data_IF_486327887000
#
_entry.id   IF_486327887000
#
_cell.length_a   1.000
_cell.length_b   1.000
_cell.length_c   1.000
_cell.angle_alpha   90.00
_cell.angle_beta   90.00
_cell.angle_gamma   90.00
#
_symmetry.space_group_name_H-M   'P 1'
#
loop_
_entity.id
_entity.type
_entity.pdbx_description
1 polymer ?
#
# COMPACT_ATOMS: atom_id res chain seq x y z
N UNK A 1 -14.78 10.33 -17.45
CA UNK A 1 -15.16 10.82 -16.02
C UNK A 1 -15.63 11.90 -16.62
N UNK A 2 -16.70 12.06 -15.23
CA UNK A 2 -17.08 13.37 -15.55
C UNK A 2 -16.61 14.95 -16.09
N UNK A 3 -16.61 15.61 -16.73
CA UNK A 3 -16.34 16.46 -17.00
C UNK A 3 -15.86 17.54 -15.56
N UNK A 4 -17.39 17.44 -14.98
CA UNK A 4 -17.87 18.45 -13.81
C UNK A 4 -15.84 17.77 -12.88
N UNK A 5 -16.56 16.60 -12.69
CA UNK A 5 -15.39 16.28 -11.08
C UNK A 5 -14.10 16.44 -11.80
N UNK A 6 -13.93 16.09 -13.10
CA UNK A 6 -12.54 16.41 -12.69
C UNK A 6 -12.41 17.93 -12.59
N UNK A 7 -12.39 19.24 -13.18
CA UNK A 7 -12.76 20.49 -12.90
C UNK A 7 -12.76 20.76 -11.72
N UNK A 8 -14.04 20.39 -10.11
CA UNK A 8 -13.71 20.15 -9.56
C UNK A 8 -12.48 20.05 -8.53
N UNK A 9 -11.82 18.63 -8.85
CA UNK A 9 -10.26 18.00 -8.57
C UNK A 9 -9.55 19.33 -9.09
N UNK A 10 -9.42 19.54 -10.42
CA UNK A 10 -8.39 20.73 -10.62
C UNK A 10 -8.77 21.55 -9.45
N UNK A 11 -9.76 22.64 -9.49
CA UNK A 11 -10.22 23.16 -8.48
C UNK A 11 -9.32 23.26 -7.32
N UNK A 12 -9.78 21.76 -6.51
CA UNK A 12 -9.29 21.51 -5.28
C UNK A 12 -7.65 21.56 -5.27
N UNK A 13 -6.70 20.78 -6.54
CA UNK A 13 -5.91 21.23 -6.41
C UNK A 13 -5.19 22.42 -6.70
N UNK A 14 -5.53 23.37 -7.24
CA UNK A 14 -5.12 24.93 -7.20
C UNK A 14 -5.40 25.47 -6.17
N UNK A 15 -6.26 25.25 -5.23
CA UNK A 15 -6.28 26.40 -4.63
C UNK A 15 -6.84 25.64 -3.13
N UNK A 16 -6.01 24.40 -2.92
CA UNK A 16 -5.88 23.56 -1.61
C UNK A 16 -5.53 24.37 -0.27
N UNK A 17 -5.44 25.60 -0.58
CA UNK A 17 -4.51 26.33 0.62
C UNK A 17 -5.64 27.25 1.40
N UNK A 18 -6.32 27.70 0.34
CA UNK A 18 -7.71 28.51 0.62
C UNK A 18 -8.53 27.90 1.59
N UNK A 19 -9.54 28.89 1.92
CA UNK A 19 -10.57 28.46 3.12
C UNK A 19 -11.92 27.97 2.26
N UNK A 20 -11.54 27.00 0.88
CA UNK A 20 -12.69 25.96 0.28
C UNK A 20 -13.71 25.77 1.00
N UNK A 21 -15.04 26.45 0.43
CA UNK A 21 -16.37 25.73 0.94
C UNK A 21 -16.91 24.35 -0.35
N UNK A 22 -17.57 23.45 0.26
CA UNK A 22 -18.16 22.64 -0.48
C UNK A 22 -19.11 23.57 -1.82
N UNK A 23 -19.67 24.64 -0.92
CA UNK A 23 -20.20 25.54 -2.42
C UNK A 23 -19.49 26.23 -3.54
N UNK A 24 -18.12 26.37 -3.07
CA UNK A 24 -17.26 26.92 -3.93
C UNK A 24 -16.50 26.30 -5.14
N UNK A 25 -16.44 25.22 -4.50
CA UNK A 25 -16.01 23.25 -5.65
C UNK A 25 -17.05 23.28 -6.33
N UNK A 26 -18.75 22.84 -5.70
CA UNK A 26 -19.56 22.64 -6.73
C UNK A 26 -19.78 23.60 -7.74
N UNK A 27 -19.50 25.14 -7.49
CA UNK A 27 -19.91 25.77 -8.74
C UNK A 27 -19.10 25.83 -9.47
N UNK A 28 -17.81 25.95 -9.36
CA UNK A 28 -16.65 25.23 -9.95
C UNK A 28 -17.07 24.24 -11.12
N UNK A 29 -17.92 23.07 -10.75
CA UNK A 29 -18.77 22.15 -11.75
C UNK A 29 -19.52 22.67 -12.14
N UNK A 30 -20.22 23.96 -12.08
CA UNK A 30 -21.43 24.12 -12.36
C UNK A 30 -22.60 23.73 -11.67
N UNK A 31 -22.82 23.01 -10.80
CA UNK A 31 -23.50 21.76 -10.23
C UNK A 31 -23.82 22.63 -8.69
N UNK A 32 -24.89 21.90 -8.47
CA UNK A 32 -25.80 22.03 -6.91
C UNK A 32 -25.09 21.27 -6.41
N UNK A 33 -24.74 21.93 -5.07
CA UNK A 33 -23.91 21.40 -3.78
C UNK A 33 -24.56 19.89 -3.49
N UNK A 34 -25.53 19.37 -3.46
CA UNK A 34 -25.91 18.08 -3.01
C UNK A 34 -25.68 17.40 -4.40
N UNK A 35 -25.93 17.40 -5.38
CA UNK A 35 -25.58 17.02 -6.80
C UNK A 35 -24.13 16.32 -7.09
N UNK A 36 -23.87 17.54 -6.50
CA UNK A 36 -22.12 17.39 -6.56
C UNK A 36 -21.49 16.70 -6.05
N UNK A 37 -21.93 16.81 -4.59
CA UNK A 37 -21.28 16.12 -3.46
C UNK A 37 -21.37 14.79 -3.35
N UNK A 38 -22.90 13.88 -4.03
CA UNK A 38 -23.06 12.36 -4.60
C UNK A 38 -21.51 11.63 -5.95
N UNK A 39 -22.00 12.90 -6.63
CA UNK A 39 -21.40 12.87 -7.90
C UNK A 39 -19.67 12.23 -8.06
N UNK A 40 -18.86 13.19 -7.16
CA UNK A 40 -17.89 13.20 -6.82
C UNK A 40 -17.35 12.09 -6.33
N UNK A 41 -18.73 11.84 -4.93
CA UNK A 41 -17.82 10.65 -3.92
C UNK A 41 -18.00 9.48 -4.82
N UNK A 42 -19.20 9.27 -5.63
CA UNK A 42 -19.00 7.92 -6.62
C UNK A 42 -18.30 7.98 -7.79
N UNK A 43 -17.59 9.07 -8.17
CA UNK A 43 -16.40 9.00 -9.15
C UNK A 43 -14.79 9.00 -8.31
N UNK A 44 -15.10 8.91 -6.55
CA UNK A 44 -13.70 9.32 -6.58
C UNK A 44 -13.52 7.99 -4.53
N UNK A 45 -14.79 7.54 -4.55
CA UNK A 45 -15.12 7.18 -3.29
C UNK A 45 -15.51 7.83 -2.20
N UNK A 46 -14.83 9.07 -2.75
CA UNK A 46 -14.88 9.56 -0.72
C UNK A 46 -15.52 11.64 -1.09
N UNK A 47 -15.45 11.55 -0.32
CA UNK A 47 -16.30 13.50 -0.19
C UNK A 47 -15.47 14.31 -0.81
N UNK A 48 -16.22 15.58 -1.26
CA UNK A 48 -14.88 16.18 -1.42
C UNK A 48 -14.31 17.55 -0.35
N UNK A 49 -14.57 17.59 0.75
CA UNK A 49 -13.97 18.19 2.25
C UNK A 49 -13.04 16.86 2.03
N UNK A 50 -13.43 15.71 2.65
CA UNK A 50 -12.24 14.75 2.73
C UNK A 50 -10.78 14.64 1.41
N UNK A 51 -11.26 14.60 0.38
CA UNK A 51 -10.46 14.81 -1.25
C UNK A 51 -9.20 16.24 -0.41
N UNK A 52 -10.06 17.17 -0.18
CA UNK A 52 -9.36 18.49 0.16
C UNK A 52 -8.31 18.29 1.00
N UNK A 53 -9.02 17.81 2.04
CA UNK A 53 -7.69 17.33 3.42
C UNK A 53 -6.62 16.70 3.21
N UNK A 54 -7.27 15.71 2.33
CA UNK A 54 -6.26 14.55 2.15
C UNK A 54 -5.06 15.79 0.91
N UNK A 55 -5.68 16.53 -0.04
CA UNK A 55 -4.58 16.95 -0.92
C UNK A 55 -3.36 18.06 0.31
N UNK A 56 -4.18 18.36 1.04
CA UNK A 56 -3.40 19.40 1.83
C UNK A 56 -2.49 18.48 2.64
N UNK A 57 -2.38 17.68 2.70
CA UNK A 57 -1.70 16.43 4.00
C UNK A 57 -1.08 15.70 3.01
N UNK A 58 -1.30 16.03 1.47
CA UNK A 58 -0.04 15.43 0.41
C UNK A 58 0.73 16.24 0.38
N UNK A 59 0.16 17.61 0.10
CA UNK A 59 1.14 18.93 -0.14
C UNK A 59 1.95 19.32 1.17
N UNK A 60 1.79 18.85 2.52
CA UNK A 60 2.23 18.93 3.41
C UNK A 60 3.15 17.95 3.62
N UNK A 61 3.50 17.04 2.92
CA UNK A 61 4.26 15.95 2.88
C UNK A 61 5.23 16.39 1.83
N UNK A 62 5.00 16.76 0.64
CA UNK A 62 6.10 17.14 -0.11
C UNK A 62 6.87 18.46 0.22
N UNK A 63 6.23 19.53 1.17
CA UNK A 63 6.93 20.66 1.84
C UNK A 63 7.93 20.15 2.63
N UNK A 64 7.55 19.40 3.48
CA UNK A 64 7.95 18.37 4.52
C UNK A 64 9.52 17.70 3.99
N UNK A 65 9.72 17.25 2.80
CA UNK A 65 10.43 16.42 2.12
C UNK A 65 11.11 17.82 1.41
N UNK A 66 10.68 18.67 0.31
CA UNK A 66 11.32 19.26 -0.45
C UNK A 66 12.09 20.62 0.19
N UNK A 67 11.88 21.26 1.41
CA UNK A 67 11.55 22.74 2.06
C UNK A 67 12.47 22.44 3.20
N UNK A 68 13.08 23.47 4.08
CA UNK A 68 13.36 23.84 4.86
C UNK A 68 12.42 24.78 5.83
N UNK A 69 11.50 24.74 5.26
CA UNK A 69 10.41 25.43 6.03
C UNK A 69 9.79 24.45 7.53
N UNK A 70 9.65 25.31 8.36
CA UNK A 70 9.16 25.05 9.94
C UNK A 70 7.93 24.61 9.53
N UNK A 71 7.23 23.81 10.83
CA UNK A 71 5.89 22.63 10.64
C UNK A 71 4.59 24.18 11.30
N UNK A 72 4.74 25.48 11.52
CA UNK A 72 4.11 26.49 11.66
C UNK A 72 3.98 26.83 10.30
N UNK A 73 5.04 27.21 9.37
CA UNK A 73 4.89 27.93 8.13
C UNK A 73 4.22 26.74 6.97
N UNK A 74 4.47 25.29 6.84
CA UNK A 74 4.02 24.40 6.76
C UNK A 74 2.08 24.39 6.64
N UNK A 75 1.97 24.53 7.92
CA UNK A 75 0.90 24.42 8.34
C UNK A 75 -0.11 25.38 8.00
N UNK A 76 0.11 26.56 7.83
CA UNK A 76 0.02 27.71 7.04
C UNK A 76 -0.16 27.55 5.52
N UNK A 77 0.85 27.52 5.30
CA UNK A 77 0.87 26.87 3.80
C UNK A 77 0.32 26.27 3.05
N UNK A 78 -0.24 25.11 3.81
CA UNK A 78 -1.58 24.20 3.51
C UNK A 78 -2.98 24.17 4.05
N UNK A 79 -2.84 25.72 4.21
CA UNK A 79 -4.78 26.31 4.74
C UNK A 79 -5.03 25.88 5.97
N UNK A 80 -3.98 25.29 7.08
CA UNK A 80 -4.52 25.08 8.49
C UNK A 80 -4.87 26.61 9.25
N UNK A 81 -5.52 26.72 10.16
CA UNK A 81 -5.70 27.80 10.58
C UNK A 81 -4.92 27.60 11.79
N UNK A 82 -4.73 26.48 12.63
CA UNK A 82 -3.89 26.36 13.82
C UNK A 82 -3.21 24.64 13.70
N UNK A 83 -1.40 24.61 13.97
CA UNK A 83 -0.57 24.62 14.00
C UNK A 83 -1.51 22.58 14.70
N UNK A 84 -2.23 22.56 15.49
CA UNK A 84 -2.59 21.94 16.51
C UNK A 84 -3.42 20.72 15.96
N UNK A 85 -4.74 21.22 15.33
CA UNK A 85 -5.19 20.56 14.31
C UNK A 85 -4.82 20.25 13.18
N UNK A 86 -3.37 21.00 12.52
CA UNK A 86 -2.92 19.96 11.65
C UNK A 86 -1.77 19.13 12.07
N UNK A 87 -1.31 19.24 13.26
CA UNK A 87 -0.17 18.11 13.47
C UNK A 87 -1.20 16.83 13.91
N UNK A 88 -2.53 17.32 14.59
CA UNK A 88 -3.43 15.95 14.64
C UNK A 88 -3.73 15.28 14.15
N UNK A 89 -4.29 16.08 12.56
CA UNK A 89 -4.74 15.24 11.46
C UNK A 89 -3.13 14.65 10.40
N UNK A 90 -2.06 14.98 10.58
CA UNK A 90 -1.35 14.58 9.89
C UNK A 90 -0.40 13.57 10.63
N UNK A 91 -0.78 13.10 11.76
CA UNK A 91 -0.27 12.06 12.55
C UNK A 91 -1.37 10.96 12.58
N UNK A 92 -2.64 11.31 12.38
CA UNK A 92 -4.12 10.80 12.17
C UNK A 92 -3.72 9.84 10.80
N UNK A 93 -3.53 10.80 9.62
CA UNK A 93 -3.34 9.99 8.12
C UNK A 93 -2.06 9.68 8.33
N UNK A 94 -1.31 9.69 8.32
CA UNK A 94 0.67 9.39 8.20
C UNK A 94 0.82 8.39 8.96
N UNK A 95 0.50 8.74 10.08
CA UNK A 95 0.85 7.81 11.35
C UNK A 95 2.42 8.19 11.80
N UNK A 96 2.73 9.26 11.45
CA UNK A 96 4.08 9.46 12.76
C UNK A 96 3.48 11.45 12.07
N UNK A 97 4.15 11.88 13.17
CA UNK A 97 4.00 13.42 13.23
C UNK A 97 4.57 14.04 12.22
N UNK A 98 4.47 15.18 11.66
CA UNK A 98 5.40 16.27 10.65
C UNK A 98 6.86 15.86 11.06
N UNK A 99 7.10 16.37 12.15
CA UNK A 99 8.91 16.57 12.49
C UNK A 99 9.31 15.47 12.89
N UNK A 100 8.86 14.08 12.71
CA UNK A 100 9.20 12.70 12.45
C UNK A 100 9.38 12.44 11.40
N UNK A 101 8.57 12.32 10.79
CA UNK A 101 8.45 12.39 9.20
C UNK A 101 9.13 12.78 8.45
N UNK A 102 9.97 14.18 8.65
CA UNK A 102 10.88 14.61 8.16
C UNK A 102 12.37 14.17 8.28
N UNK A 103 12.50 13.61 9.47
CA UNK A 103 13.83 13.15 10.21
C UNK A 103 13.51 12.27 9.68
N UNK A 104 13.11 11.24 9.81
CA UNK A 104 13.03 9.86 9.01
C UNK A 104 13.22 9.72 7.62
N UNK A 105 12.61 10.72 6.88
CA UNK A 105 12.58 10.62 5.29
C UNK A 105 13.71 11.06 4.94
N UNK A 106 15.26 11.81 5.50
CA UNK A 106 16.36 11.94 6.08
C UNK A 106 17.21 11.00 6.00
N UNK A 107 16.62 10.52 6.84
CA UNK A 107 17.79 9.04 6.44
C UNK A 107 16.97 7.39 6.71
N UNK A 108 16.41 7.32 5.84
CA UNK A 108 15.71 6.67 4.87
C UNK A 108 15.59 5.42 5.65
N UNK A 109 15.17 5.39 6.93
CA UNK A 109 14.66 4.25 8.01
C UNK A 109 13.18 4.79 8.34
N UNK A 110 12.50 4.63 7.38
CA UNK A 110 11.24 4.04 7.63
C UNK A 110 10.68 2.54 7.83
N UNK A 111 10.04 1.86 8.48
CA UNK A 111 9.48 0.99 8.66
C UNK A 111 8.00 0.79 8.34
N UNK A 112 7.73 -0.26 8.20
CA UNK A 112 6.54 -0.47 7.10
C UNK A 112 5.49 -0.04 8.70
N UNK A 113 4.19 0.96 8.16
CA UNK A 113 3.38 1.09 8.98
C UNK A 113 2.84 -0.47 9.77
N UNK A 114 3.12 -0.52 10.98
CA UNK A 114 2.73 -1.45 11.73
C UNK A 114 1.16 -1.74 11.73
N UNK A 115 0.21 -2.56 11.95
CA UNK A 115 -1.53 -3.03 12.12
C UNK A 115 -1.53 -2.36 13.33
N UNK A 116 -2.16 -1.66 13.83
CA UNK A 116 -2.34 -1.18 15.03
C UNK A 116 -3.48 -2.73 15.63
N UNK A 117 -3.01 -3.54 16.53
CA UNK A 117 -3.89 -4.33 17.07
C UNK A 117 -5.19 -4.23 17.61
N UNK A 118 -6.66 -4.19 17.04
CA UNK A 118 -7.54 -4.14 17.38
C UNK A 118 -8.01 -5.14 17.96
N UNK A 119 -8.31 -4.86 19.29
CA UNK A 119 -8.94 -5.55 20.27
C UNK A 119 -10.65 -6.46 19.87
N UNK A 120 -10.49 -6.16 18.88
CA UNK A 120 -12.10 -7.24 17.93
C UNK A 120 -11.57 -8.28 18.28
N UNK A 121 -12.70 -8.88 19.09
CA UNK A 121 -12.65 -10.76 18.59
C UNK A 121 -13.72 -10.73 17.32
N UNK A 122 -12.77 -12.14 16.63
CA UNK A 122 -13.25 -12.43 15.05
C UNK A 122 -12.16 -11.63 13.76
N UNK A 123 -11.61 -12.12 13.37
CA UNK A 123 -10.23 -11.99 11.94
C UNK A 123 -10.68 -12.64 11.23
N UNK A 124 -10.84 -12.40 10.19
CA UNK A 124 -10.67 -13.15 9.13
C UNK A 124 -9.17 -12.40 8.19
N UNK A 125 -9.16 -13.09 6.71
CA UNK A 125 -7.93 -12.76 6.18
C UNK A 125 -8.90 -12.23 4.82
N UNK A 126 -7.57 -11.70 4.35
CA UNK A 126 -7.58 -11.14 2.38
C UNK A 126 -6.52 -11.51 1.83
N UNK A 127 -6.98 -12.10 0.60
CA UNK A 127 -6.20 -12.90 -0.19
C UNK A 127 -6.82 -12.70 -2.06
N UNK A 128 -5.56 -12.49 -2.62
CA UNK A 128 -5.67 -12.18 -3.64
C UNK A 128 -4.57 -12.18 -4.89
N UNK A 129 -4.78 -11.65 -6.32
CA UNK A 129 -3.88 -11.26 -7.15
C UNK A 129 -3.56 -9.87 -7.19
N UNK A 130 -1.96 -9.51 -7.48
CA UNK A 130 -1.71 -8.48 -7.64
C UNK A 130 -0.99 -8.06 -9.57
N UNK A 131 -1.72 -7.13 -10.30
CA UNK A 131 -1.01 -7.31 -11.79
C UNK A 131 -0.79 -6.15 -12.13
N UNK A 132 0.53 -5.98 -12.86
CA UNK A 132 0.88 -4.75 -13.06
C UNK A 132 0.17 -4.33 -15.03
N UNK A 133 0.10 -3.06 -14.95
CA UNK A 133 -0.24 -2.28 -16.46
C UNK A 133 0.93 -3.48 -17.31
N UNK A 134 0.40 -3.41 -18.67
CA UNK A 134 1.83 -3.58 -19.68
C UNK A 134 2.71 -2.64 -19.51
N UNK A 135 3.98 -2.88 -20.37
CA UNK A 135 5.29 -2.13 -20.34
C UNK A 135 5.86 -2.02 -19.05
N UNK A 136 5.55 -2.64 -17.88
CA UNK A 136 6.07 -2.15 -17.04
C UNK A 136 7.14 -3.50 -16.56
N UNK A 137 8.22 -3.10 -16.15
CA UNK A 137 9.09 -4.07 -15.43
C UNK A 137 9.01 -4.76 -13.61
N UNK A 138 9.63 -4.87 -13.14
CA UNK A 138 9.94 -5.53 -11.37
C UNK A 138 9.21 -4.00 -10.71
N UNK A 139 8.25 -4.49 -9.74
CA UNK A 139 7.38 -3.67 -9.06
C UNK A 139 7.43 -3.72 -7.34
N UNK A 140 7.90 -3.39 -6.30
CA UNK A 140 7.60 -3.14 -5.04
C UNK A 140 6.14 -2.39 -4.73
N UNK A 141 5.27 -3.83 -3.76
CA UNK A 141 3.93 -2.91 -4.18
C UNK A 141 3.30 -3.39 -2.98
N UNK A 142 3.04 -2.18 -2.00
CA UNK A 142 2.75 -1.95 -0.49
C UNK A 142 1.49 -2.59 -0.78
N UNK A 143 0.35 -3.78 -0.27
CA UNK A 143 -0.83 -3.82 -0.02
C UNK A 143 -1.61 -3.73 1.35
N UNK A 144 -2.52 -3.40 1.44
CA UNK A 144 -3.33 -2.92 2.62
C UNK A 144 -4.74 -2.98 2.70
N UNK A 145 -5.12 -3.31 4.16
CA UNK A 145 -6.66 -3.19 3.89
C UNK A 145 -6.80 -2.28 5.09
N UNK A 146 -7.63 -1.06 4.44
CA UNK A 146 -7.99 0.27 5.12
C UNK A 146 -9.57 0.41 5.13
N UNK A 147 -9.87 1.14 6.25
CA UNK A 147 -11.42 1.67 6.76
C UNK A 147 -12.08 2.28 5.62
N UNK A 148 -11.10 3.32 4.69
CA UNK A 148 -11.55 3.95 3.72
C UNK A 148 -10.83 4.21 2.77
N UNK A 149 -11.49 4.49 1.69
CA UNK A 149 -10.82 4.53 0.53
C UNK A 149 -9.53 5.42 0.21
N UNK A 150 -9.13 5.90 0.92
CA UNK A 150 -7.59 6.71 1.17
C UNK A 150 -6.55 5.72 1.56
N UNK A 151 -5.72 5.45 1.30
CA UNK A 151 -4.41 5.15 2.08
C UNK A 151 -3.83 5.47 3.22
N UNK A 152 -4.15 5.70 4.17
CA UNK A 152 -3.74 6.44 5.10
C UNK A 152 -3.89 5.57 6.53
N UNK A 153 -3.28 6.09 7.77
CA UNK A 153 -3.01 5.01 8.82
C UNK A 153 -4.03 5.10 9.45
N UNK A 154 -4.76 4.32 10.33
CA UNK A 154 -3.58 2.69 10.21
C UNK A 154 -4.53 2.06 9.37
N UNK A 155 -3.34 1.55 8.87
CA UNK A 155 -4.28 -0.29 7.90
C UNK A 155 -4.27 -1.04 9.48
N UNK A 156 -5.48 -2.01 8.59
CA UNK A 156 -6.18 -2.78 9.83
C UNK A 156 -5.12 -4.25 8.83
N UNK A 157 -4.62 -4.51 8.27
CA UNK A 157 -3.45 -5.50 7.96
C UNK A 157 -3.12 -4.57 6.39
N UNK A 158 -1.70 -5.04 6.25
CA UNK A 158 -0.76 -4.83 5.14
C UNK A 158 0.53 -5.47 5.21
N UNK A 159 1.03 -5.95 3.68
CA UNK A 159 1.94 -6.51 3.30
C UNK A 159 2.73 -5.43 2.26
N UNK A 160 4.03 -6.07 2.00
CA UNK A 160 5.02 -5.51 0.80
C UNK A 160 5.06 -6.92 -0.20
N UNK A 161 4.98 -7.16 -0.98
CA UNK A 161 5.37 -8.05 -2.05
C UNK A 161 6.04 -7.48 -3.36
N UNK A 162 7.10 -7.97 -3.99
CA UNK A 162 7.60 -7.99 -5.29
C UNK A 162 6.98 -8.68 -6.70
N UNK A 163 6.58 -7.73 -7.11
CA UNK A 163 5.34 -8.35 -8.36
C UNK A 163 6.74 -8.48 -9.77
N UNK A 164 6.48 -9.08 -10.24
CA UNK A 164 7.21 -9.22 -11.68
C UNK A 164 6.16 -8.96 -12.87
N UNK A 165 7.14 -8.25 -13.29
CA UNK A 165 6.35 -7.52 -15.01
C UNK A 165 5.75 -9.25 -15.57
N UNK A 166 4.67 -8.65 -16.33
CA UNK A 166 3.99 -9.64 -17.23
C UNK A 166 3.50 -10.64 -16.66
N UNK A 167 3.46 -10.82 -15.30
CA UNK A 167 2.67 -11.76 -14.67
C UNK A 167 2.20 -11.37 -13.21
N UNK A 168 0.93 -12.16 -12.58
CA UNK A 168 0.13 -11.77 -11.56
C UNK A 168 1.23 -12.53 -10.56
N UNK A 169 0.89 -11.68 -9.75
CA UNK A 169 1.68 -12.05 -7.95
C UNK A 169 0.40 -12.20 -6.86
N UNK A 170 0.27 -13.31 -6.39
CA UNK A 170 0.02 -13.30 -4.81
C UNK A 170 0.16 -12.24 -3.77
N UNK A 171 -1.09 -12.32 -3.11
CA UNK A 171 -0.62 -11.54 -1.62
C UNK A 171 -1.89 -12.02 -0.43
N UNK A 172 -1.36 -11.72 0.49
CA UNK A 172 -2.37 -12.44 1.73
C UNK A 172 -1.69 -11.10 2.80
N UNK A 173 -3.49 -10.50 3.13
CA UNK A 173 -3.26 -10.20 4.33
C UNK A 173 -4.10 -10.50 5.76
N UNK A 174 -3.33 -11.12 6.71
CA UNK A 174 -3.68 -11.79 7.80
C UNK A 174 -4.55 -10.94 8.67
N UNK A 175 -5.40 -11.71 9.62
CA UNK A 175 -5.50 -10.61 10.81
C UNK A 175 -6.42 -9.58 11.06
N UNK A 176 -7.21 -9.70 9.33
CA UNK A 176 -8.25 -8.53 9.22
C UNK A 176 -9.25 -8.56 9.61
N UNK A 177 -9.79 -7.81 10.99
CA UNK A 177 -11.13 -7.41 11.76
C UNK A 177 -12.67 -7.73 10.78
N UNK A 178 -13.33 -8.36 11.69
CA UNK A 178 -14.83 -8.36 10.98
C UNK A 178 -14.82 -6.73 10.55
N UNK A 179 -15.52 -6.73 9.49
CA UNK A 179 -15.84 -5.65 8.80
C UNK A 179 -15.99 -5.31 7.24
N UNK A 180 -16.16 -4.40 6.91
CA UNK A 180 -15.96 -3.64 5.53
C UNK A 180 -14.60 -2.69 5.72
N UNK A 181 -14.14 -3.52 4.49
CA UNK A 181 -12.20 -3.11 4.39
C UNK A 181 -12.37 -2.72 3.34
N UNK A 182 -11.69 -1.47 2.68
CA UNK A 182 -11.17 -1.27 1.05
C UNK A 182 -9.68 -1.18 1.13
N UNK A 183 -9.90 -2.59 0.07
CA UNK A 183 -7.90 -2.92 -0.34
C UNK A 183 -7.70 -1.83 -1.42
N UNK A 184 -6.67 -1.55 -1.15
CA UNK A 184 -5.64 -0.51 -1.63
C UNK A 184 -3.99 -1.21 -1.98
N UNK A 185 -3.63 -0.60 -3.33
CA UNK A 185 -2.13 -0.92 -3.56
C UNK A 185 -1.70 0.17 -3.74
N UNK A 186 -0.50 0.51 -3.17
CA UNK A 186 0.95 1.65 -3.87
C UNK A 186 2.06 0.72 -4.19
N UNK A 187 2.45 0.89 -5.47
CA UNK A 187 3.88 0.36 -5.94
C UNK A 187 5.06 1.28 -6.90
N UNK A 188 6.06 1.30 -6.28
CA UNK A 188 7.10 1.92 -7.87
C UNK A 188 7.20 0.49 -8.55
N UNK A 189 7.10 0.92 -9.92
CA UNK A 189 7.62 -0.35 -10.75
C UNK A 189 8.63 0.63 -11.70
N UNK A 190 9.58 -0.27 -12.15
CA UNK A 190 10.82 -0.12 -13.03
C UNK A 190 10.36 -0.16 -14.31
N UNK A 191 11.02 0.57 -15.15
CA UNK A 191 10.42 0.31 -16.85
C UNK A 191 11.15 -0.83 -17.77
N UNK A 192 10.60 -0.82 -18.58
CA UNK A 192 10.86 -1.77 -19.56
C UNK A 192 12.43 -1.41 -20.36
N UNK A 193 13.86 -1.91 -20.81
CA UNK A 193 14.48 -1.36 -21.44
C UNK A 193 15.84 -1.69 -20.72
N UNK A 194 17.09 -0.96 -21.18
CA UNK A 194 18.84 -1.25 -20.96
C UNK A 194 18.58 -1.21 -19.31
N UNK A 195 17.96 0.24 -18.72
CA UNK A 195 18.01 1.06 -17.77
C UNK A 195 16.94 1.18 -16.70
N UNK A 196 16.35 -0.30 -16.70
CA UNK A 196 14.83 -0.13 -15.59
C UNK A 196 14.58 0.78 -14.79
N UNK A 197 15.96 1.39 -13.88
CA UNK A 197 15.70 1.95 -12.81
C UNK A 197 15.83 3.56 -12.74
N UNK A 198 16.16 3.44 -14.01
CA UNK A 198 15.99 5.13 -14.31
C UNK A 198 14.80 5.71 -14.60
N UNK A 199 13.63 4.83 -14.91
CA UNK A 199 12.66 4.55 -15.79
C UNK A 199 11.17 4.25 -14.65
N UNK A 200 11.51 4.92 -13.09
CA UNK A 200 10.81 4.22 -12.42
C UNK A 200 9.47 4.98 -12.48
N UNK A 201 8.48 4.31 -11.80
CA UNK A 201 6.91 4.73 -12.10
C UNK A 201 6.11 4.69 -10.89
N UNK A 202 5.72 5.54 -10.39
CA UNK A 202 4.37 5.07 -9.33
C UNK A 202 2.97 4.48 -9.96
N UNK A 203 2.67 3.09 -9.20
CA UNK A 203 1.25 2.72 -9.69
C UNK A 203 0.58 3.33 -8.51
N UNK A 204 -0.55 2.63 -8.93
CA UNK A 204 -2.12 3.03 -8.18
C UNK A 204 -2.71 1.41 -8.07
N UNK A 205 -3.30 0.82 -6.80
CA UNK A 205 -4.63 -0.10 -7.25
C UNK A 205 -5.37 -0.16 -6.78
N UNK A 206 -6.68 -0.20 -6.63
CA UNK A 206 -8.13 -0.21 -5.68
C UNK A 206 -8.68 -1.58 -6.35
N UNK A 207 -9.34 -2.27 -5.27
CA UNK A 207 -10.29 -3.30 -5.34
C UNK A 207 -11.49 -2.30 -4.19
N UNK A 208 -13.06 -2.97 -5.27
CA UNK A 208 -14.10 -2.39 -3.85
C UNK A 208 -14.46 -2.89 -2.74
N UNK A 209 -14.92 -2.18 -1.72
CA UNK A 209 -14.86 -2.32 -0.65
C UNK A 209 -15.32 -3.96 -0.39
N UNK A 210 -15.10 -4.54 0.61
CA UNK A 210 -15.27 -6.31 0.70
C UNK A 210 -15.44 -6.42 2.23
N UNK A 211 -16.23 -7.28 2.67
CA UNK A 211 -16.57 -8.13 3.44
C UNK A 211 -16.22 -8.52 4.32
N UNK A 212 -15.19 -8.81 5.19
CA UNK A 212 -14.70 -9.90 5.91
C UNK A 212 -15.36 -10.18 6.99
N UNK A 213 -15.67 -11.78 7.31
CA UNK A 213 -16.07 -12.40 8.65
C UNK A 213 -15.15 -13.23 9.05
N UNK A 214 -15.35 -13.33 10.59
CA UNK A 214 -14.40 -13.95 11.65
C UNK A 214 -13.87 -15.63 10.13
N UNK A 215 -12.54 -16.10 10.89
CA UNK A 215 -12.14 -17.33 10.41
C UNK A 215 -12.10 -17.82 8.50
N UNK A 216 -12.64 -16.19 8.07
CA UNK A 216 -12.81 -16.51 6.44
C UNK A 216 -11.34 -15.73 5.49
N UNK A 217 -11.62 -16.38 4.58
CA UNK A 217 -10.72 -15.45 2.84
C UNK A 217 -11.45 -15.50 2.28
N UNK A 218 -11.25 -13.59 2.41
CA UNK A 218 -12.11 -12.90 1.54
C UNK A 218 -11.69 -12.56 0.18
N UNK A 219 -11.78 -12.58 -1.32
CA UNK A 219 -10.78 -12.45 -2.46
C UNK A 219 -10.98 -11.23 -2.67
N UNK A 220 -10.02 -11.03 -3.31
CA UNK A 220 -9.65 -9.73 -3.90
C UNK A 220 -8.93 -9.37 -4.36
N UNK A 221 -8.87 -9.18 -6.07
CA UNK A 221 -7.85 -8.77 -7.15
C UNK A 221 -7.82 -7.32 -7.10
N UNK A 222 -6.39 -6.96 -7.37
CA UNK A 222 -5.66 -5.55 -7.41
C UNK A 222 -5.09 -5.48 -8.54
N UNK A 223 -5.67 -4.46 -9.95
CA UNK A 223 -4.98 -4.34 -11.07
C UNK A 223 -4.54 -2.86 -10.94
N UNK A 224 -2.86 -3.04 -10.67
CA UNK A 224 -2.42 -1.70 -10.89
C UNK A 224 -2.71 -0.64 -12.52
N UNK A 225 -2.90 0.34 -11.83
CA UNK A 225 -2.66 1.72 -13.07
C UNK A 225 -1.83 2.93 -12.45
N UNK A 226 -1.86 3.67 -13.76
CA UNK A 226 -0.93 4.93 -13.50
C UNK A 226 -2.17 5.67 -12.63
N UNK A 227 -1.13 7.03 -12.01
CA UNK A 227 -1.88 7.45 -10.85
C UNK A 227 -3.04 8.56 -12.02
N UNK A 228 -4.20 8.66 -11.33
CA UNK A 228 -5.43 9.51 -12.12
C UNK A 228 -5.61 10.26 -11.39
N UNK A 229 -5.87 11.69 -11.97
CA UNK A 229 -6.45 12.84 -10.95
C UNK A 229 -7.54 12.64 -10.23
N UNK A 230 -8.54 11.38 -10.21
CA UNK A 230 -9.72 11.07 -8.98
C UNK A 230 -9.09 10.20 -8.13
N UNK A 231 -7.88 9.67 -8.62
CA UNK A 231 -7.23 9.02 -7.37
C UNK A 231 -7.09 9.71 -6.31
N UNK A 232 -7.27 9.31 -4.74
CA UNK A 232 -6.79 10.00 -3.61
C UNK A 232 -5.66 9.78 -3.46
N UNK A 233 -5.06 11.21 -2.76
CA UNK A 233 -3.17 11.23 -2.50
C UNK A 233 -3.21 10.31 -1.77
N UNK A 234 -2.30 9.29 -1.69
CA UNK A 234 -1.42 8.73 -0.79
C UNK A 234 -1.00 9.64 0.68
N UNK A 235 -1.93 9.18 1.67
CA UNK A 235 -1.37 10.00 3.10
C UNK A 235 -0.12 8.82 3.94
N UNK A 236 -0.63 7.75 3.91
CA UNK A 236 0.60 6.67 4.61
C UNK A 236 1.95 6.78 4.56
N UNK A 237 2.47 7.12 5.74
CA UNK A 237 4.07 6.99 5.69
C UNK A 237 4.50 5.56 4.95
N UNK A 238 4.91 6.02 3.79
CA UNK A 238 5.24 4.16 3.09
C UNK A 238 6.96 4.22 2.88
N UNK A 239 7.66 3.78 3.65
CA UNK A 239 9.14 3.62 3.00
C UNK A 239 9.53 3.53 1.76
N UNK A 240 10.79 3.84 1.14
CA UNK A 240 10.43 4.59 -0.13
C UNK A 240 10.48 2.83 -0.65
N UNK A 241 9.16 2.77 -1.45
CA UNK A 241 8.86 1.34 -2.26
C UNK A 241 9.95 0.87 -3.23
N UNK A 242 11.01 1.07 -3.22
CA UNK A 242 12.22 0.85 -3.93
C UNK A 242 12.30 -0.86 -4.49
N UNK A 243 12.12 -1.12 -6.07
CA UNK A 243 12.18 -2.20 -6.05
C UNK A 243 13.26 -3.08 -5.93
N UNK A 244 13.44 -4.43 -5.32
CA UNK A 244 14.45 -4.80 -5.06
C UNK A 244 15.67 -4.80 -6.26
N UNK A 245 16.76 -4.85 -6.52
CA UNK A 245 17.62 -4.72 -7.62
C UNK A 245 17.32 -5.70 -8.48
N UNK A 246 16.86 -5.46 -9.49
CA UNK A 246 16.82 -6.58 -10.94
C UNK A 246 17.87 -7.67 -10.17
N UNK A 247 17.21 -9.19 -10.02
CA UNK A 247 17.82 -10.63 -9.22
C UNK A 247 18.51 -10.58 -10.60
N UNK A 248 20.24 -10.49 -10.21
CA UNK A 248 21.12 -10.72 -10.94
C UNK A 248 21.28 -12.25 -11.41
N UNK A 249 20.78 -12.71 -12.27
CA UNK A 249 20.92 -14.06 -12.49
C UNK A 249 22.21 -14.34 -12.49
N UNK A 250 22.21 -15.07 -10.84
CA UNK A 250 22.68 -15.92 -10.57
C UNK A 250 22.37 -16.93 -11.22
N UNK A 251 23.24 -17.71 -12.15
CA UNK A 251 23.19 -18.89 -13.02
C UNK A 251 23.12 -20.27 -12.07
N UNK A 252 22.20 -20.26 -11.60
CA UNK A 252 21.78 -21.45 -10.64
C UNK A 252 20.28 -21.60 -9.55
N UNK A 253 19.36 -21.42 -10.30
CA UNK A 253 18.50 -22.67 -10.05
C UNK A 253 18.89 -23.93 -8.86
N UNK A 254 18.79 -23.03 -7.49
CA UNK A 254 18.59 -24.56 -6.50
C UNK A 254 18.13 -25.64 -7.25
N UNK A 255 18.64 -26.53 -8.01
CA UNK A 255 17.62 -27.78 -8.34
C UNK A 255 16.67 -28.23 -7.02
N UNK A 256 15.32 -27.59 -7.36
CA UNK A 256 14.62 -28.97 -6.18
C UNK A 256 15.10 -30.31 -6.21
N UNK A 257 16.25 -30.21 -4.59
CA UNK A 257 17.16 -31.26 -3.97
C UNK A 257 15.32 -32.91 -4.07
N UNK A 258 15.13 -33.63 -4.90
CA UNK A 258 14.71 -35.04 -5.03
C UNK A 258 14.74 -34.91 -3.44
N UNK A 259 13.33 -35.45 -2.48
CA UNK A 259 13.37 -36.35 -1.55
C UNK A 259 14.17 -36.90 -1.15
N UNK A 260 14.94 -37.14 -0.03
CA UNK A 260 15.80 -38.34 -0.15
C UNK A 260 15.03 -39.65 -0.51
N UNK A 261 15.84 -40.80 -0.82
CA UNK A 261 15.27 -41.90 -0.85
C UNK A 261 15.12 -42.42 0.41
N UNK A 262 13.85 -43.57 0.48
CA UNK A 262 13.67 -43.61 2.27
C UNK A 262 15.23 -44.84 2.18
N UNK A 263 15.74 -44.61 3.09
CA UNK A 263 16.92 -45.56 3.72
C UNK A 263 16.50 -47.12 3.31
N UNK A 264 17.05 -47.69 2.77
CA UNK A 264 17.32 -49.45 2.50
C UNK A 264 17.56 -50.12 3.98
N UNK A 265 16.31 -50.29 4.15
CA UNK A 265 16.21 -51.41 5.58
C UNK A 265 17.72 -52.34 5.21
N UNK A 266 18.83 -52.40 6.05
CA UNK A 266 19.86 -53.16 5.85
C UNK A 266 18.81 -54.79 6.59
N UNK A 267 19.09 -55.65 5.49
CA UNK A 267 18.82 -57.17 6.43
C UNK A 267 19.60 -57.51 7.85
N UNK A 268 19.29 -57.81 8.43
CA UNK A 268 19.66 -58.47 9.71
C UNK A 268 20.33 -59.77 9.28
N UNK A 269 22.31 -59.23 9.87
CA UNK A 269 22.63 -60.28 10.04
C UNK A 269 22.59 -61.50 10.47
N UNK A 270 22.67 -62.42 10.13
CA UNK A 270 22.05 -64.35 10.70
C UNK A 270 23.50 -64.31 11.80
N UNK A 271 22.90 -64.47 12.94
CA UNK A 271 23.80 -65.04 13.94
C UNK A 271 24.61 -66.64 13.25
N UNK A 272 26.06 -66.30 12.99
CA UNK A 272 26.67 -67.70 12.82
C UNK A 272 26.96 -67.93 14.87
N UNK A 273 26.33 -69.32 14.87
CA UNK A 273 26.79 -69.82 16.32
C UNK A 273 28.50 -70.77 15.56
N UNK A 274 29.43 -70.02 16.69
CA UNK A 274 30.84 -71.01 16.70
C UNK A 274 30.51 -71.91 17.40
N UNK A 275 30.33 -73.15 17.08
CA UNK A 275 30.93 -74.23 17.76
C UNK A 275 32.24 -74.26 18.85
N UNK A 276 31.97 -74.70 19.97
CA UNK A 276 33.54 -75.07 20.72
C UNK A 276 34.28 -76.19 20.47
N UNK A 277 35.35 -75.83 19.93
CA UNK A 277 36.35 -77.09 19.48
C UNK A 277 37.06 -77.20 20.78
N UNK A 278 37.56 -78.65 21.17
CA UNK A 278 37.80 -78.97 22.57
C UNK A 278 38.95 -79.79 21.55
N UNK A 279 40.16 -79.88 22.67
CA UNK A 279 41.32 -80.46 23.00
C UNK A 279 42.64 -79.85 22.29
N UNK A 280 43.86 -79.60 23.37
CA UNK A 280 44.47 -80.15 24.19
C UNK A 280 45.52 -79.45 24.67
#
# INVERSE_FOLDING_TARGET
>A
MDNAVEKAIECIWERYSEPLSLTEIAESALLSRFYFARLFRDATGITPGRFLAAIRIHQAKMLLLNTSMSITEISSAVGYNSLGSFTNYFTASVGVSPGRFRRLSRTGRFGLPSPQPNGRTGAGAVAGTISLPEGHGHARVYVGAFPTPIVQYPPASGVTVDVPGGRPCCYHLPDVPEGTWFVRAVGVADGVGPDPSSQRTSLLGRHDSVTVTADSVTSAAVRLHLPRLADPPILLALPALEPPPAPTLISGCPAIMPPPAPARQRPAGGYHRMAPSALA
#
